data_IF_566071329558
#
_entry.id   IF_566071329558
#
_cell.length_a   1.000
_cell.length_b   1.000
_cell.length_c   1.000
_cell.angle_alpha   90.00
_cell.angle_beta   90.00
_cell.angle_gamma   90.00
#
_symmetry.space_group_name_H-M   'P 1'
#
loop_
_entity.id
_entity.type
_entity.pdbx_description
1 polymer ?
#
# COMPACT_ATOMS: atom_id res chain seq x y z
N UNK A 1 17.04 10.18 -18.27
CA UNK A 1 15.89 10.67 -17.75
C UNK A 1 14.70 9.84 -18.70
N UNK A 2 14.28 8.84 -18.77
CA UNK A 2 13.19 8.56 -19.62
C UNK A 2 11.87 9.20 -19.27
N UNK A 3 11.32 9.34 -20.59
CA UNK A 3 10.21 9.98 -20.13
C UNK A 3 9.44 9.22 -21.03
N UNK A 4 8.04 8.89 -20.45
CA UNK A 4 6.69 8.25 -20.66
C UNK A 4 5.48 8.56 -20.60
N UNK A 5 4.21 8.28 -21.82
CA UNK A 5 3.07 8.76 -21.19
C UNK A 5 2.17 7.98 -20.51
N UNK A 6 1.47 8.93 -20.15
CA UNK A 6 0.81 7.90 -19.30
C UNK A 6 -0.50 8.19 -18.98
N UNK A 7 -1.70 7.07 -19.34
CA UNK A 7 -2.75 6.76 -19.57
C UNK A 7 -3.55 7.09 -18.35
N UNK A 8 -4.39 8.26 -17.80
CA UNK A 8 -4.99 7.99 -17.02
C UNK A 8 -7.41 7.66 -17.66
N UNK A 9 -7.27 6.56 -17.28
CA UNK A 9 -8.27 5.57 -17.79
C UNK A 9 -9.72 6.11 -17.60
N UNK A 10 -10.21 6.90 -16.39
CA UNK A 10 -11.37 7.28 -15.92
C UNK A 10 -11.16 8.28 -17.37
N UNK A 11 -10.61 9.48 -17.52
CA UNK A 11 -10.70 10.24 -18.44
C UNK A 11 -10.89 9.89 -19.80
N UNK A 12 -10.31 8.49 -19.92
CA UNK A 12 -10.44 8.10 -21.70
C UNK A 12 -11.65 7.64 -22.20
N UNK A 13 -12.09 8.95 -23.27
CA UNK A 13 -13.19 8.48 -23.94
C UNK A 13 -12.67 7.99 -25.39
N UNK A 14 -12.16 7.58 -25.91
CA UNK A 14 -11.79 6.49 -27.34
C UNK A 14 -12.57 6.73 -28.46
N UNK A 15 -14.22 6.54 -27.94
CA UNK A 15 -15.35 6.10 -28.85
C UNK A 15 -15.72 7.82 -29.62
N UNK A 16 -15.21 8.79 -28.52
CA UNK A 16 -15.13 10.02 -29.12
C UNK A 16 -14.09 10.94 -29.50
N UNK A 17 -13.12 10.54 -29.27
CA UNK A 17 -11.57 10.72 -29.85
C UNK A 17 -11.53 10.33 -31.29
N UNK A 18 -11.98 8.89 -30.79
CA UNK A 18 -11.39 7.78 -32.59
C UNK A 18 -9.85 7.77 -32.38
N UNK A 19 -9.30 7.24 -30.85
CA UNK A 19 -7.96 7.19 -30.56
C UNK A 19 -6.75 8.19 -31.44
N UNK A 20 -7.29 9.68 -31.51
CA UNK A 20 -6.76 9.97 -31.59
C UNK A 20 -5.01 10.71 -31.32
N UNK A 21 -4.64 10.09 -30.09
CA UNK A 21 -3.26 9.49 -29.48
C UNK A 21 -2.25 8.41 -30.48
N UNK A 22 -3.21 7.78 -30.95
CA UNK A 22 -2.28 6.48 -31.99
C UNK A 22 -2.36 7.10 -33.04
N UNK A 23 -3.13 7.84 -33.80
CA UNK A 23 -3.29 8.40 -34.94
C UNK A 23 -1.57 9.53 -35.40
N UNK A 24 -1.60 10.34 -34.41
CA UNK A 24 -0.02 11.09 -34.44
C UNK A 24 1.06 10.53 -33.54
N UNK A 25 0.75 9.43 -32.79
CA UNK A 25 2.09 8.77 -32.39
C UNK A 25 3.16 8.65 -33.25
N UNK A 26 4.43 9.12 -33.35
CA UNK A 26 5.25 8.43 -34.21
C UNK A 26 5.60 7.12 -34.25
N UNK A 27 5.96 6.81 -33.05
CA UNK A 27 6.06 4.80 -33.38
C UNK A 27 5.03 3.93 -34.21
N UNK A 28 3.47 4.34 -33.44
CA UNK A 28 2.20 3.97 -34.17
C UNK A 28 2.57 4.13 -35.71
N UNK A 29 2.83 5.13 -36.03
CA UNK A 29 3.37 5.39 -37.84
C UNK A 29 4.36 4.93 -38.51
N UNK A 30 5.27 4.51 -37.63
CA UNK A 30 6.44 3.75 -37.45
C UNK A 30 5.95 1.81 -37.86
N UNK A 31 4.88 1.54 -37.55
CA UNK A 31 4.34 0.45 -37.56
C UNK A 31 5.28 -0.30 -36.18
N UNK A 32 5.80 0.45 -35.31
CA UNK A 32 6.01 0.18 -33.78
C UNK A 32 4.68 -0.20 -32.68
N UNK A 33 4.26 -1.06 -32.08
CA UNK A 33 3.46 -1.47 -30.92
C UNK A 33 3.40 -0.47 -29.84
N UNK A 34 3.81 0.87 -30.15
CA UNK A 34 3.65 1.77 -29.29
C UNK A 34 2.74 2.51 -28.32
N UNK A 35 1.11 2.26 -29.22
CA UNK A 35 0.29 2.31 -28.56
C UNK A 35 -0.59 0.96 -29.12
N UNK A 36 -0.73 0.28 -28.58
CA UNK A 36 -2.09 -0.84 -28.65
C UNK A 36 -3.36 -0.60 -28.19
N UNK A 37 -4.79 -1.16 -28.45
CA UNK A 37 -5.94 -1.41 -28.17
C UNK A 37 -5.95 -2.39 -27.18
N UNK A 38 -6.24 -2.05 -25.85
CA UNK A 38 -6.57 -3.66 -24.94
C UNK A 38 -8.01 -3.76 -24.94
N UNK A 39 -7.93 -5.13 -25.64
CA UNK A 39 -9.41 -6.06 -25.72
C UNK A 39 -10.37 -5.63 -24.71
N UNK A 40 -9.94 -5.90 -23.39
CA UNK A 40 -10.74 -6.33 -22.16
C UNK A 40 -11.52 -4.55 -22.48
N UNK A 41 -10.87 -3.26 -22.24
CA UNK A 41 -11.30 -2.17 -21.77
C UNK A 41 -11.86 -1.14 -22.87
N UNK A 42 -10.88 -1.59 -24.48
CA UNK A 42 -10.60 -1.02 -25.27
C UNK A 42 -10.76 0.44 -25.32
N UNK A 43 -9.10 0.36 -24.38
CA UNK A 43 -8.90 1.76 -24.07
C UNK A 43 -7.36 1.66 -24.88
N UNK A 44 -6.45 2.67 -25.38
CA UNK A 44 -5.42 2.76 -25.73
C UNK A 44 -4.44 2.35 -24.21
N UNK A 45 -3.36 1.16 -24.54
CA UNK A 45 -2.27 1.16 -23.60
C UNK A 45 -1.18 1.67 -24.32
N UNK A 46 -0.28 2.39 -23.46
CA UNK A 46 0.88 2.85 -23.88
C UNK A 46 2.33 2.29 -23.60
N UNK A 47 3.12 1.63 -24.57
CA UNK A 47 4.43 0.32 -24.12
C UNK A 47 5.38 1.64 -23.46
N UNK A 48 6.00 1.20 -22.18
CA UNK A 48 6.41 1.88 -22.02
C UNK A 48 7.92 1.81 -22.11
N UNK A 49 8.51 0.72 -23.23
CA UNK A 49 9.61 0.50 -23.98
C UNK A 49 9.92 1.21 -24.89
N UNK A 50 8.30 1.39 -25.94
CA UNK A 50 8.51 1.99 -26.85
C UNK A 50 8.06 3.16 -26.51
N UNK A 51 7.97 4.00 -26.10
CA UNK A 51 7.05 5.34 -26.15
C UNK A 51 8.12 6.13 -24.92
N UNK A 52 8.61 6.84 -26.35
CA UNK A 52 9.92 8.32 -25.97
C UNK A 52 9.40 9.21 -25.58
N UNK A 53 8.09 9.18 -24.80
CA UNK A 53 7.44 10.84 -24.21
C UNK A 53 7.52 12.00 -24.37
N UNK A 54 7.44 11.70 -25.93
CA UNK A 54 7.52 13.25 -26.86
C UNK A 54 6.30 14.05 -26.75
N UNK A 55 5.45 13.81 -25.78
CA UNK A 55 4.14 14.07 -25.63
C UNK A 55 3.39 14.83 -26.53
N UNK A 56 3.21 14.11 -27.66
CA UNK A 56 2.36 14.66 -28.57
C UNK A 56 0.88 13.94 -28.55
N UNK A 57 0.74 13.20 -28.07
CA UNK A 57 -0.23 11.99 -27.29
C UNK A 57 -0.89 12.95 -27.09
N UNK A 58 -0.28 13.95 -25.71
CA UNK A 58 -0.26 14.86 -24.32
C UNK A 58 -1.21 15.77 -25.07
N UNK A 59 -1.05 16.43 -26.22
CA UNK A 59 -0.83 17.94 -26.36
C UNK A 59 -2.40 17.46 -27.08
N UNK A 60 -2.77 16.47 -28.25
CA UNK A 60 -3.11 16.14 -28.80
C UNK A 60 -4.93 15.28 -28.39
N UNK A 61 -5.27 14.86 -27.05
CA UNK A 61 -6.06 14.22 -26.40
C UNK A 61 -6.96 15.48 -25.93
N UNK A 62 -8.54 15.69 -26.43
CA UNK A 62 -9.09 16.57 -25.95
C UNK A 62 -9.94 16.19 -24.48
N UNK A 63 -9.16 15.13 -24.19
CA UNK A 63 -9.90 14.36 -22.73
C UNK A 63 -8.92 14.97 -21.47
N UNK A 64 -7.39 15.56 -21.84
CA UNK A 64 -6.73 15.58 -21.26
C UNK A 64 -6.25 14.36 -20.23
N UNK A 65 -6.57 13.26 -21.03
CA UNK A 65 -6.40 11.84 -19.99
C UNK A 65 -4.92 11.31 -20.47
N UNK A 66 -3.72 12.29 -21.06
CA UNK A 66 -2.61 11.66 -21.54
C UNK A 66 -1.49 12.51 -20.77
N UNK A 67 -0.62 12.16 -19.73
CA UNK A 67 0.37 13.11 -19.42
C UNK A 67 1.72 12.49 -19.40
N UNK A 68 3.06 13.51 -19.75
CA UNK A 68 4.42 12.90 -19.56
C UNK A 68 4.93 12.84 -18.44
N UNK A 69 5.28 11.58 -17.95
CA UNK A 69 5.84 11.74 -16.72
C UNK A 69 7.75 11.55 -17.15
N UNK A 70 8.32 12.37 -16.22
CA UNK A 70 9.63 11.85 -16.08
C UNK A 70 10.07 11.31 -15.34
N UNK A 71 10.25 9.63 -15.53
CA UNK A 71 10.88 8.15 -15.00
C UNK A 71 11.86 8.91 -14.02
N UNK A 72 12.32 8.75 -13.44
CA UNK A 72 14.06 8.63 -12.66
C UNK A 72 14.41 7.82 -13.48
N UNK A 73 15.52 7.65 -13.78
CA UNK A 73 16.82 6.75 -14.41
C UNK A 73 16.03 5.45 -13.61
N UNK A 74 16.21 4.18 -14.09
CA UNK A 74 16.01 2.79 -13.24
C UNK A 74 17.28 2.93 -12.48
N UNK A 75 17.20 3.07 -11.56
CA UNK A 75 18.84 2.70 -11.26
C UNK A 75 18.36 1.39 -10.48
N UNK A 76 17.36 0.86 -9.92
CA UNK A 76 17.22 -0.51 -9.59
C UNK A 76 16.10 -1.24 -9.80
N UNK A 77 15.80 -2.57 -10.12
CA UNK A 77 14.95 -3.10 -10.30
C UNK A 77 13.53 -2.70 -9.61
N UNK A 78 12.75 -2.60 -9.73
CA UNK A 78 11.13 -2.53 -8.95
C UNK A 78 11.24 -3.38 -7.79
N UNK A 79 11.15 -3.51 -6.78
CA UNK A 79 10.76 -4.01 -5.75
C UNK A 79 9.34 -4.56 -6.08
N UNK A 80 8.72 -4.33 -6.22
CA UNK A 80 6.81 -4.63 -6.92
C UNK A 80 6.28 -3.83 -7.61
N UNK A 81 5.28 -4.24 -9.01
CA UNK A 81 5.03 -3.90 -9.49
C UNK A 81 3.82 -4.04 -9.79
N UNK A 82 2.82 -3.53 -10.14
CA UNK A 82 1.05 -3.70 -9.91
C UNK A 82 0.73 -4.36 -11.40
N UNK A 83 1.04 -3.94 -12.27
CA UNK A 83 0.90 -4.33 -13.61
C UNK A 83 1.87 -3.09 -14.67
N UNK A 84 1.60 -3.13 -15.68
CA UNK A 84 2.07 -2.51 -16.67
C UNK A 84 1.36 -1.21 -16.69
N UNK A 85 2.38 -0.35 -16.71
CA UNK A 85 1.93 1.36 -16.36
C UNK A 85 1.04 1.82 -14.77
N UNK A 86 1.45 0.74 -13.62
CA UNK A 86 0.99 1.07 -12.72
C UNK A 86 1.81 1.49 -11.86
N UNK A 87 1.74 1.53 -10.33
CA UNK A 87 2.44 1.80 -9.31
C UNK A 87 3.62 0.90 -9.40
N UNK A 88 5.07 1.28 -9.00
CA UNK A 88 6.26 0.48 -8.89
C UNK A 88 6.52 1.09 -7.57
N UNK A 89 7.07 0.08 -6.50
CA UNK A 89 7.40 0.33 -5.48
C UNK A 89 9.28 -0.09 -5.42
N UNK A 90 10.07 0.64 -4.79
CA UNK A 90 11.70 0.62 -5.32
C UNK A 90 12.21 0.39 -3.39
N UNK A 91 12.52 -0.05 -3.41
CA UNK A 91 13.23 -0.38 -1.93
C UNK A 91 12.50 -0.84 -0.97
N UNK A 92 12.96 -1.44 -0.13
CA UNK A 92 12.14 -1.50 1.35
C UNK A 92 12.93 -0.57 2.73
N UNK A 93 12.46 -0.43 3.85
CA UNK A 93 13.12 -0.02 4.55
C UNK A 93 13.47 -0.86 5.16
N UNK A 94 14.90 -0.69 5.95
CA UNK A 94 15.98 -2.12 7.13
C UNK A 94 14.61 -1.91 7.95
N UNK A 95 14.37 -3.15 8.71
CA UNK A 95 13.59 -3.12 9.92
C UNK A 95 15.27 -3.35 10.90
N UNK A 96 15.08 -2.78 12.31
CA UNK A 96 15.52 -2.90 13.26
C UNK A 96 15.01 -3.97 14.45
N UNK A 97 15.08 -5.08 15.38
CA UNK A 97 14.72 -5.52 16.31
C UNK A 97 14.56 -4.55 17.37
N UNK A 98 13.29 -4.43 17.49
CA UNK A 98 13.16 -3.34 18.96
C UNK A 98 12.82 -1.43 18.84
N UNK A 99 12.77 -1.50 17.62
CA UNK A 99 12.81 0.05 16.90
C UNK A 99 11.36 -0.05 16.78
N UNK A 100 10.91 1.59 16.33
CA UNK A 100 9.79 2.12 15.79
C UNK A 100 10.57 2.38 14.67
N UNK A 101 9.94 1.89 13.35
CA UNK A 101 9.89 2.58 12.13
C UNK A 101 8.74 3.69 11.72
N UNK A 102 8.79 4.51 11.33
CA UNK A 102 7.70 5.63 10.82
C UNK A 102 7.72 5.45 9.58
N UNK A 103 6.30 5.40 8.59
CA UNK A 103 6.02 5.84 7.23
C UNK A 103 6.01 7.10 7.28
N UNK A 104 6.62 7.80 6.42
CA UNK A 104 6.12 9.16 6.19
C UNK A 104 6.03 9.68 4.37
N UNK A 105 4.85 9.88 4.09
CA UNK A 105 5.00 10.40 2.57
C UNK A 105 3.31 10.53 2.46
N UNK A 106 3.52 11.37 0.91
CA UNK A 106 1.96 11.45 0.12
C UNK A 106 0.96 10.80 0.10
N UNK A 107 -0.32 10.93 0.19
CA UNK A 107 -0.96 9.31 -0.37
C UNK A 107 -0.67 8.65 -2.15
N UNK A 108 -0.84 7.68 -1.93
CA UNK A 108 -0.31 6.93 -3.45
C UNK A 108 0.87 6.41 -3.38
N UNK A 109 1.90 6.76 -2.74
CA UNK A 109 3.55 7.02 -2.36
C UNK A 109 4.21 5.20 -2.22
N UNK A 110 3.07 4.69 -2.05
CA UNK A 110 3.21 2.80 -1.68
C UNK A 110 3.58 2.39 0.12
N UNK A 111 3.33 3.51 0.64
CA UNK A 111 3.14 2.90 2.53
C UNK A 111 2.63 1.84 2.98
N UNK A 112 1.28 1.26 2.49
CA UNK A 112 0.65 0.18 2.36
C UNK A 112 1.18 -0.77 1.77
N UNK A 113 1.59 -0.75 0.35
CA UNK A 113 2.00 -1.56 -0.15
C UNK A 113 3.58 -1.86 0.70
N UNK A 114 4.16 -1.25 1.21
CA UNK A 114 5.72 -1.75 1.92
C UNK A 114 4.85 -2.31 3.22
N UNK A 115 4.07 -1.79 3.79
CA UNK A 115 3.70 -2.76 4.91
C UNK A 115 3.15 -4.21 4.52
N UNK A 116 2.47 -4.22 3.53
CA UNK A 116 1.58 -5.39 3.21
C UNK A 116 3.04 -6.31 2.69
N UNK A 117 4.32 -5.95 2.24
CA UNK A 117 4.89 -6.56 1.99
C UNK A 117 5.77 -7.26 3.14
N UNK A 118 5.99 -6.45 3.94
CA UNK A 118 6.92 -6.55 5.66
C UNK A 118 5.70 -7.37 6.58
N UNK A 119 4.85 -7.43 6.21
CA UNK A 119 3.42 -8.10 7.18
C UNK A 119 3.44 -9.76 6.24
N UNK A 120 3.70 -9.77 4.99
CA UNK A 120 3.89 -11.07 4.13
C UNK A 120 2.13 -11.22 4.00
N UNK A 121 1.51 -10.36 3.86
CA UNK A 121 0.39 -10.20 2.89
C UNK A 121 0.40 -10.09 1.18
N UNK A 122 1.69 -9.47 0.73
CA UNK A 122 2.05 -9.43 -0.45
C UNK A 122 3.47 -9.89 -0.12
N UNK A 123 3.78 -10.64 -1.52
CA UNK A 123 4.80 -10.77 -1.79
C UNK A 123 5.52 -10.32 -2.95
N UNK A 124 6.40 -9.45 -2.89
CA UNK A 124 7.37 -9.05 -3.99
C UNK A 124 7.23 -9.61 -5.41
N UNK A 125 7.60 -9.17 -6.41
CA UNK A 125 7.48 -9.53 -7.71
C UNK A 125 8.84 -8.86 -8.67
N UNK A 126 9.23 -7.90 -8.13
CA UNK A 126 10.87 -7.92 -8.78
C UNK A 126 10.39 -6.85 -10.16
N UNK A 127 9.02 -6.49 -10.39
CA UNK A 127 9.09 -5.92 -11.63
C UNK A 127 7.94 -6.99 -12.41
N UNK A 128 8.31 -8.39 -12.35
CA UNK A 128 7.78 -9.33 -12.97
C UNK A 128 5.77 -9.75 -12.62
N UNK A 129 5.27 -8.82 -12.59
CA UNK A 129 3.81 -9.13 -12.74
C UNK A 129 2.70 -9.84 -13.10
N UNK A 130 3.42 -10.40 -14.56
CA UNK A 130 2.80 -11.62 -14.70
C UNK A 130 3.32 -13.12 -14.59
N UNK A 131 4.54 -13.11 -13.29
CA UNK A 131 4.85 -13.94 -13.31
C UNK A 131 4.59 -14.47 -11.80
N UNK A 132 4.71 -15.72 -11.48
CA UNK A 132 4.10 -15.96 -10.18
C UNK A 132 5.51 -15.52 -9.18
N UNK A 133 4.99 -15.08 -8.16
CA UNK A 133 5.89 -14.39 -7.05
C UNK A 133 6.14 -15.94 -5.98
N UNK A 134 7.33 -15.83 -5.48
CA UNK A 134 7.15 -16.66 -3.60
C UNK A 134 8.56 -16.36 -3.34
N UNK A 135 8.35 -16.56 -2.06
CA UNK A 135 9.18 -16.54 -1.14
C UNK A 135 10.98 -16.71 -1.57
N UNK A 136 11.28 -17.91 -2.06
CA UNK A 136 12.11 -18.11 -2.50
C UNK A 136 13.10 -17.40 -3.19
N UNK A 137 12.63 -16.27 -4.18
CA UNK A 137 13.26 -15.72 -4.91
C UNK A 137 13.17 -14.27 -4.36
N UNK A 138 12.61 -13.95 -3.14
CA UNK A 138 12.84 -12.80 -2.48
C UNK A 138 13.62 -12.74 -1.52
N UNK A 139 13.86 -13.96 -1.12
CA UNK A 139 15.17 -14.51 -0.39
C UNK A 139 16.55 -14.35 -1.07
N UNK A 140 16.35 -14.70 -2.25
CA UNK A 140 17.57 -14.96 -2.78
C UNK A 140 17.46 -13.59 -3.26
N UNK A 141 16.84 -12.92 -4.18
CA UNK A 141 17.14 -10.94 -4.45
C UNK A 141 17.72 -10.22 -3.00
N UNK A 142 17.27 -10.66 -1.39
CA UNK A 142 18.27 -10.17 -0.33
C UNK A 142 19.08 -10.64 -0.11
N UNK A 143 19.58 -11.36 -0.37
CA UNK A 143 21.46 -12.61 0.23
C UNK A 143 21.96 -11.46 0.66
N UNK A 144 22.33 -11.59 1.48
CA UNK A 144 23.74 -10.91 2.17
C UNK A 144 23.22 -9.40 3.38
N UNK A 145 21.80 -8.90 2.77
CA UNK A 145 21.09 -8.30 3.67
C UNK A 145 20.26 -8.73 5.16
N UNK A 146 20.12 -7.61 5.70
CA UNK A 146 19.31 -7.85 6.90
C UNK A 146 17.92 -8.14 6.50
N UNK A 147 17.34 -7.81 5.35
CA UNK A 147 16.16 -8.12 5.29
C UNK A 147 15.70 -9.80 4.68
N UNK A 148 16.97 -10.24 4.54
CA UNK A 148 17.06 -12.02 4.19
C UNK A 148 16.54 -12.64 5.15
N UNK A 149 17.30 -11.97 6.39
CA UNK A 149 17.13 -13.36 7.72
C UNK A 149 15.17 -12.63 8.01
N UNK A 150 15.03 -11.63 7.97
CA UNK A 150 13.53 -11.26 8.06
C UNK A 150 12.61 -11.59 7.37
N UNK A 151 12.59 -12.06 6.21
CA UNK A 151 11.82 -12.68 5.00
C UNK A 151 11.83 -13.93 5.44
N UNK A 152 13.05 -14.46 5.56
CA UNK A 152 13.48 -16.21 5.67
C UNK A 152 12.46 -16.79 7.27
N UNK A 153 12.30 -15.72 8.24
CA UNK A 153 11.62 -16.17 9.48
C UNK A 153 9.90 -15.88 9.15
N UNK A 154 9.73 -14.43 8.32
CA UNK A 154 8.50 -14.87 7.86
C UNK A 154 7.73 -15.66 6.79
N UNK A 155 8.59 -16.47 6.05
CA UNK A 155 8.25 -17.11 5.05
C UNK A 155 7.73 -18.42 5.73
N UNK A 156 8.49 -18.73 6.97
CA UNK A 156 8.51 -19.62 7.40
C UNK A 156 7.32 -19.60 8.83
N UNK A 157 6.68 -18.80 8.84
CA UNK A 157 5.56 -18.55 10.06
C UNK A 157 6.02 -18.43 11.28
N UNK A 158 7.42 -18.14 11.21
CA UNK A 158 8.42 -17.53 12.86
C UNK A 158 7.89 -16.26 13.49
N UNK A 159 7.65 -15.39 12.38
CA UNK A 159 7.33 -13.90 12.78
C UNK A 159 5.37 -14.04 12.91
N UNK A 160 4.73 -13.29 14.15
CA UNK A 160 3.65 -13.41 13.89
C UNK A 160 3.42 -11.85 14.20
N UNK A 161 2.94 -11.61 12.87
CA UNK A 161 1.84 -10.05 12.42
C UNK A 161 0.80 -9.87 13.42
N UNK A 162 0.72 -8.45 13.70
CA UNK A 162 -0.22 -8.19 14.04
C UNK A 162 -0.61 -6.60 13.59
N UNK A 163 -1.70 -6.35 13.01
CA UNK A 163 -2.58 -5.17 12.25
C UNK A 163 -3.48 -4.80 12.74
N UNK A 164 -2.95 -3.39 12.98
CA UNK A 164 -4.39 -2.45 13.42
C UNK A 164 -4.74 -1.67 12.29
N UNK A 165 -6.06 -2.10 11.82
CA UNK A 165 -6.17 -1.30 10.42
C UNK A 165 -6.76 0.27 9.86
N UNK A 166 -7.09 0.66 8.69
CA UNK A 166 -7.07 1.53 8.57
C UNK A 166 -8.75 1.46 9.30
N UNK A 167 -9.62 1.26 8.60
CA UNK A 167 -10.66 1.79 9.19
C UNK A 167 -11.32 0.93 10.50
N UNK A 168 -11.48 1.13 11.75
CA UNK A 168 -11.99 1.17 12.47
C UNK A 168 -13.52 1.07 12.58
N UNK A 169 -13.95 1.72 11.71
CA UNK A 169 -15.61 1.72 12.15
C UNK A 169 -16.32 0.40 11.64
N UNK A 170 -15.42 -0.46 10.73
CA UNK A 170 -16.23 -1.30 10.81
C UNK A 170 -15.81 -2.56 12.00
N UNK A 171 -14.92 -2.19 12.80
CA UNK A 171 -14.77 -3.36 14.02
C UNK A 171 -16.29 -3.25 14.84
N UNK A 172 -16.77 -2.16 14.98
CA UNK A 172 -18.19 -1.79 15.67
C UNK A 172 -18.75 -2.52 14.99
N UNK A 173 -18.84 -3.07 13.78
CA UNK A 173 -20.12 -3.76 13.23
C UNK A 173 -19.75 -5.07 13.09
N UNK A 174 -18.70 -5.63 13.53
CA UNK A 174 -18.20 -7.19 13.13
C UNK A 174 -18.29 -7.78 15.26
N UNK A 175 -17.47 -6.57 15.94
CA UNK A 175 -17.41 -7.16 17.15
C UNK A 175 -18.72 -6.60 18.44
N UNK A 176 -19.50 -7.63 18.76
CA UNK A 176 -20.53 -7.00 19.90
C UNK A 176 -20.19 -7.38 20.87
N UNK A 177 -20.39 -6.05 21.89
CA UNK A 177 -20.23 -6.55 23.66
C UNK A 177 -19.04 -4.93 23.94
N UNK A 178 -19.22 -4.82 24.90
CA UNK A 178 -18.45 -3.85 26.01
C UNK A 178 -17.14 -3.36 25.63
N UNK A 179 -16.66 -2.52 25.58
CA UNK A 179 -14.69 -2.53 24.99
C UNK A 179 -14.17 -3.62 26.58
N UNK A 180 -14.64 -3.67 27.32
CA UNK A 180 -13.96 -4.35 28.33
C UNK A 180 -14.05 -5.81 28.16
N UNK A 181 -14.66 -6.32 27.57
CA UNK A 181 -15.13 -7.49 27.45
C UNK A 181 -13.88 -8.32 26.28
N UNK A 182 -14.02 -7.18 25.22
CA UNK A 182 -13.18 -7.15 24.10
C UNK A 182 -11.68 -7.36 24.31
N UNK A 183 -11.23 -5.98 25.14
CA UNK A 183 -9.61 -6.15 25.45
C UNK A 183 -9.50 -7.01 26.45
N UNK A 184 -10.00 -7.16 27.48
CA UNK A 184 -9.73 -8.76 28.37
C UNK A 184 -9.54 -10.14 27.53
N UNK A 185 -10.27 -10.75 25.89
CA UNK A 185 -10.32 -11.56 25.65
C UNK A 185 -9.49 -11.81 24.72
N UNK A 186 -8.40 -10.41 24.25
CA UNK A 186 -7.48 -10.41 23.52
C UNK A 186 -5.98 -9.61 24.31
N UNK A 187 -5.87 -9.77 25.75
CA UNK A 187 -4.80 -9.47 26.45
C UNK A 187 -3.93 -10.39 26.34
N UNK A 188 -3.45 -11.23 25.61
CA UNK A 188 -2.31 -12.18 25.57
C UNK A 188 -1.12 -11.93 26.46
N UNK A 189 -0.76 -10.23 27.05
CA UNK A 189 0.58 -10.34 27.41
C UNK A 189 0.35 -9.90 28.70
N UNK A 190 -0.90 -9.98 29.42
CA UNK A 190 -1.43 -9.26 30.76
C UNK A 190 -1.02 -8.09 31.24
N UNK A 191 -1.31 -6.73 29.96
CA UNK A 191 -0.72 -5.24 30.75
C UNK A 191 -2.36 -4.73 30.09
N UNK A 192 -3.31 -5.54 30.63
CA UNK A 192 -4.90 -4.81 30.54
C UNK A 192 -4.80 -3.33 30.74
N UNK A 193 -4.61 -2.85 32.60
CA UNK A 193 -4.30 -2.30 33.16
C UNK A 193 -3.51 -0.95 32.90
N UNK A 194 -2.52 -1.32 32.34
CA UNK A 194 -1.67 -0.08 32.02
C UNK A 194 -1.74 0.34 30.39
N UNK A 195 -2.40 -0.16 29.91
CA UNK A 195 -2.51 -0.22 28.21
C UNK A 195 -4.08 0.33 28.45
N UNK A 196 -5.29 0.71 29.18
CA UNK A 196 -6.14 1.06 29.48
C UNK A 196 -5.81 2.61 29.76
N UNK A 197 -4.87 3.06 31.37
CA UNK A 197 -4.86 4.11 31.77
C UNK A 197 -3.60 5.04 30.39
N UNK A 198 -3.05 4.48 29.93
CA UNK A 198 -2.14 4.56 28.86
C UNK A 198 -2.85 5.18 27.26
N UNK A 199 -3.94 5.22 27.02
CA UNK A 199 -5.00 5.39 26.38
C UNK A 199 -5.88 5.96 26.57
N UNK A 200 -6.45 6.60 27.97
CA UNK A 200 -7.47 7.14 28.58
C UNK A 200 -8.54 6.54 28.19
N UNK A 201 -8.60 4.99 28.71
CA UNK A 201 -10.41 4.25 28.28
C UNK A 201 -11.47 4.07 29.16
N UNK A 202 -10.11 4.43 30.48
CA UNK A 202 -11.88 4.14 31.90
C UNK A 202 -12.70 4.59 31.35
N UNK A 203 -13.00 5.42 30.91
CA UNK A 203 -14.26 6.36 31.00
C UNK A 203 -15.26 5.36 29.83
N UNK A 204 -14.41 4.32 28.59
CA UNK A 204 -15.38 3.61 27.83
C UNK A 204 -15.54 2.30 28.16
N UNK A 205 -14.88 1.80 29.40
CA UNK A 205 -14.70 0.21 29.14
C UNK A 205 -15.98 -0.51 28.72
N UNK A 206 -17.30 0.06 29.93
CA UNK A 206 -18.07 -0.94 30.58
C UNK A 206 -19.68 -0.05 29.05
N UNK A 207 -19.06 0.71 27.72
CA UNK A 207 -19.79 1.01 26.77
C UNK A 207 -19.32 -0.07 25.22
N UNK A 208 -20.86 -0.23 25.31
CA UNK A 208 -20.43 -1.33 23.76
C UNK A 208 -20.03 -0.52 22.29
N UNK A 209 -19.03 -0.95 21.59
CA UNK A 209 -18.47 -1.09 20.65
C UNK A 209 -19.38 -0.07 19.82
N UNK A 210 -20.28 -0.03 19.46
CA UNK A 210 -21.39 0.81 18.50
C UNK A 210 -21.42 2.22 18.94
N UNK A 211 -21.26 2.11 20.66
CA UNK A 211 -21.60 3.51 20.93
C UNK A 211 -20.41 4.48 21.25
N UNK A 212 -19.37 4.11 20.70
CA UNK A 212 -18.38 4.73 20.54
C UNK A 212 -18.21 5.60 20.00
N UNK A 213 -17.34 6.76 19.69
CA UNK A 213 -17.25 7.93 18.96
C UNK A 213 -15.55 7.06 18.16
N UNK A 214 -15.52 8.20 16.92
CA UNK A 214 -14.42 7.21 15.88
C UNK A 214 -13.44 8.04 16.93
N UNK A 215 -12.98 8.43 17.43
CA UNK A 215 -11.64 8.71 18.00
C UNK A 215 -10.98 7.32 19.37
N UNK A 216 -12.49 7.60 20.00
CA UNK A 216 -12.94 6.22 20.92
C UNK A 216 -12.23 4.96 20.40
N UNK A 217 -13.18 4.53 19.32
CA UNK A 217 -12.84 3.53 18.36
C UNK A 217 -11.83 3.26 17.97
N UNK A 218 -10.85 4.31 17.79
CA UNK A 218 -9.19 4.30 17.31
C UNK A 218 -8.69 4.06 18.07
N UNK A 219 -8.49 4.08 19.67
CA UNK A 219 -7.83 4.13 21.10
C UNK A 219 -8.32 2.39 21.28
N UNK A 220 -9.59 2.55 21.04
CA UNK A 220 -9.32 0.63 21.38
C UNK A 220 -9.38 -0.41 20.40
N UNK A 221 -9.17 0.59 18.86
CA UNK A 221 -8.34 -0.60 18.19
C UNK A 221 -6.86 -0.51 18.41
N UNK A 222 -6.15 0.34 18.54
CA UNK A 222 -5.15 0.77 19.13
C UNK A 222 -4.52 -0.58 20.73
N UNK A 223 -4.78 -0.25 21.23
CA UNK A 223 -4.90 -1.56 23.07
C UNK A 223 -5.66 -2.72 22.51
N UNK A 224 -6.34 -2.97 21.55
CA UNK A 224 -6.46 -4.66 20.94
C UNK A 224 -5.31 -5.17 20.19
N UNK A 225 -4.65 -4.32 19.66
CA UNK A 225 -3.57 -4.21 19.05
C UNK A 225 -2.41 -4.83 19.81
N UNK A 226 -2.19 -3.83 20.17
CA UNK A 226 -0.84 -3.60 21.39
C UNK A 226 -1.00 -4.87 22.77
N UNK A 227 -2.06 -5.45 23.15
CA UNK A 227 -2.60 -6.36 24.35
C UNK A 227 -2.24 -7.70 23.24
N UNK A 228 -2.42 -8.09 22.10
CA UNK A 228 -1.72 -9.46 21.99
C UNK A 228 -0.12 -9.24 21.68
N UNK A 229 0.34 -10.70 21.47
CA UNK A 229 1.86 -11.07 21.79
C UNK A 229 1.73 -11.01 19.87
N UNK A 230 3.20 -10.58 19.59
CA UNK A 230 4.16 -10.58 18.09
C UNK A 230 5.12 -10.21 18.12
N UNK A 231 5.97 -9.96 17.04
CA UNK A 231 7.28 -10.17 16.71
C UNK A 231 7.13 -9.20 16.01
N UNK A 232 5.72 -8.68 15.13
CA UNK A 232 5.82 -7.70 14.20
C UNK A 232 4.65 -6.78 14.58
N UNK A 233 4.41 -5.46 14.76
CA UNK A 233 3.46 -4.48 14.69
C UNK A 233 3.45 -3.55 13.43
N UNK A 234 2.25 -3.62 13.22
CA UNK A 234 1.84 -2.27 12.28
C UNK A 234 0.21 -1.73 12.34
N UNK A 235 0.71 -0.53 12.24
CA UNK A 235 -0.17 0.43 12.22
C UNK A 235 -0.66 1.27 11.42
N UNK A 236 -1.78 1.03 10.86
CA UNK A 236 -1.99 1.86 9.33
C UNK A 236 -2.80 3.25 10.24
N UNK A 237 -2.17 4.66 9.69
CA UNK A 237 -2.58 5.68 10.24
C UNK A 237 -3.29 5.79 11.74
N UNK A 238 -2.49 5.39 12.59
CA UNK A 238 -2.68 5.37 13.81
C UNK A 238 -3.61 6.51 14.56
N UNK A 239 -3.44 7.85 14.15
CA UNK A 239 -3.90 8.91 15.03
C UNK A 239 -4.45 10.02 13.78
N UNK A 240 -5.45 9.35 13.11
CA UNK A 240 -6.92 9.41 12.61
C UNK A 240 -7.43 9.36 13.12
N UNK A 241 -8.72 10.06 13.03
CA UNK A 241 -9.84 10.31 14.14
C UNK A 241 -9.15 10.69 15.55
N UNK A 242 -8.13 10.99 16.36
CA UNK A 242 -7.70 11.33 17.22
C UNK A 242 -7.50 13.13 17.16
N UNK A 243 -7.88 13.43 18.25
CA UNK A 243 -7.13 15.23 18.88
C UNK A 243 -6.20 15.46 18.64
N UNK A 244 -5.58 16.85 18.85
CA UNK A 244 -4.38 16.83 18.32
C UNK A 244 -3.88 16.43 20.39
N UNK A 245 -4.55 16.75 21.49
CA UNK A 245 -4.57 16.74 22.53
C UNK A 245 -3.74 14.83 22.90
N UNK A 246 -4.73 13.90 21.83
CA UNK A 246 -4.53 12.76 21.84
C UNK A 246 -3.26 11.70 20.73
N UNK A 247 -2.77 13.14 19.65
CA UNK A 247 -1.45 12.58 19.48
C UNK A 247 -0.54 12.69 19.73
N UNK A 248 -0.33 13.58 21.09
CA UNK A 248 0.90 13.95 21.44
C UNK A 248 0.92 13.27 22.71
N UNK A 249 0.00 12.34 23.00
CA UNK A 249 0.53 11.53 24.49
C UNK A 249 0.76 10.27 23.75
#
# INVERSE_FOLDING_TARGET
MSRISILDKDRCQPKKCNYVCMHYCPGVRMEEDTIVIDEKSKKPLISEELCSGCGICTNRCPFGAINVINLPEALEEPTHRYGQNSFELFGLPVLKEGSVLGLLGQNGIGKSTIMNILSGQLIPNFGDYEGESSWEKVIDHYKGSALQNYFKSLAAGEIKVIHKPQMVDQLSKVVKGNVKTLLTSVDERGKLDEIIDDLDLKNVLERDMENLSGGELQRVAIAATVLREGEFYYFDEPTSWLDVRQRLN
#
